data_IF_916355639171
#
_entry.id   IF_916355639171
#
_cell.length_a   1.000
_cell.length_b   1.000
_cell.length_c   1.000
_cell.angle_alpha   90.00
_cell.angle_beta   90.00
_cell.angle_gamma   90.00
#
_symmetry.space_group_name_H-M   'P 1'
#
loop_
_entity.id
_entity.type
_entity.pdbx_description
1 polymer ?
#
# COMPACT_ATOMS: atom_id res chain seq x y z
N UNK A 1 26.08 4.55 -4.64
CA UNK A 1 26.40 6.05 -3.90
C UNK A 1 25.38 6.00 -2.91
N UNK A 2 25.65 6.72 -1.96
CA UNK A 2 24.01 6.94 -0.84
C UNK A 2 23.20 8.15 -1.66
N UNK A 3 21.75 7.70 -1.02
CA UNK A 3 20.98 9.04 -1.56
C UNK A 3 21.45 10.44 -1.35
N UNK A 4 20.85 10.92 -2.53
CA UNK A 4 20.87 12.49 -2.21
C UNK A 4 20.41 13.19 -1.16
N UNK A 5 21.00 14.01 -0.30
CA UNK A 5 19.86 14.15 1.29
C UNK A 5 19.11 16.09 0.49
N UNK A 6 19.84 16.70 -0.44
CA UNK A 6 19.24 17.39 -0.77
C UNK A 6 17.40 17.41 -1.51
N UNK A 7 17.70 16.26 -1.93
CA UNK A 7 16.02 15.78 -2.21
C UNK A 7 14.99 15.97 -1.06
N UNK A 8 15.52 16.26 0.44
CA UNK A 8 14.67 16.46 1.53
C UNK A 8 13.79 17.62 1.22
N UNK A 9 12.13 17.35 1.16
CA UNK A 9 11.51 18.53 0.85
C UNK A 9 11.01 19.33 -0.32
N UNK A 10 12.30 18.32 -1.47
CA UNK A 10 12.07 18.87 -2.84
C UNK A 10 10.80 18.15 -3.26
N UNK A 11 9.57 18.76 -3.77
CA UNK A 11 8.51 18.27 -5.04
C UNK A 11 8.64 18.23 -6.14
N UNK A 12 8.72 16.85 -6.32
CA UNK A 12 8.32 16.51 -7.91
C UNK A 12 7.36 16.83 -9.02
N UNK A 13 7.65 17.15 -10.17
CA UNK A 13 6.76 17.90 -11.25
C UNK A 13 5.20 17.03 -11.27
N UNK A 14 4.03 17.88 -10.72
CA UNK A 14 2.90 17.08 -10.71
C UNK A 14 2.50 15.60 -11.93
N UNK A 15 1.82 14.88 -11.69
CA UNK A 15 1.47 13.79 -12.41
C UNK A 15 -0.47 13.87 -12.23
N UNK A 16 -0.81 13.25 -13.78
CA UNK A 16 -2.00 13.48 -13.22
C UNK A 16 -3.06 12.11 -13.79
N UNK A 17 -3.92 11.56 -13.41
CA UNK A 17 -4.21 10.46 -13.87
C UNK A 17 -6.00 10.53 -13.57
N UNK A 18 -6.95 10.30 -14.81
CA UNK A 18 -8.32 9.84 -15.09
C UNK A 18 -8.57 8.17 -14.73
N UNK A 19 -9.49 8.57 -13.27
CA UNK A 19 -10.05 7.90 -12.88
C UNK A 19 -11.34 6.83 -13.81
N UNK A 20 -11.24 5.61 -14.04
CA UNK A 20 -12.02 5.22 -15.16
C UNK A 20 -12.94 3.84 -14.94
N UNK A 21 -13.92 3.61 -15.40
CA UNK A 21 -14.64 2.64 -15.03
C UNK A 21 -14.06 1.29 -15.22
N UNK A 22 -13.20 1.25 -16.51
CA UNK A 22 -12.45 -0.02 -16.87
C UNK A 22 -11.34 0.00 -15.67
N UNK A 23 -10.51 0.83 -15.34
CA UNK A 23 -9.09 0.67 -14.72
C UNK A 23 -9.87 0.28 -12.84
N UNK A 24 -10.64 0.77 -12.52
CA UNK A 24 -10.91 0.96 -11.32
C UNK A 24 -11.61 -0.88 -11.16
N UNK A 25 -12.43 -1.11 -11.77
CA UNK A 25 -13.24 -2.49 -12.02
C UNK A 25 -11.63 -3.92 -12.48
N UNK A 26 -10.98 -3.41 -13.74
CA UNK A 26 -9.45 -4.21 -13.60
C UNK A 26 -9.01 -4.17 -12.13
N UNK A 27 -8.69 -3.18 -11.33
CA UNK A 27 -8.13 -3.35 -10.21
C UNK A 27 -9.11 -3.85 -9.28
N UNK A 28 -9.72 -3.72 -9.02
CA UNK A 28 -10.96 -4.69 -7.93
C UNK A 28 -10.42 -6.11 -8.61
N UNK A 29 -10.72 -6.78 -9.30
CA UNK A 29 -10.67 -8.19 -10.18
C UNK A 29 -9.56 -8.36 -9.70
N UNK A 30 -8.53 -7.55 -9.87
CA UNK A 30 -6.97 -8.25 -9.42
C UNK A 30 -6.66 -8.71 -8.17
N UNK A 31 -7.35 -8.24 -7.22
CA UNK A 31 -7.19 -8.70 -5.98
C UNK A 31 -8.49 -9.72 -5.60
N UNK A 32 -9.27 -9.92 -6.50
CA UNK A 32 -10.38 -10.76 -6.27
C UNK A 32 -11.68 -10.63 -5.07
N UNK A 33 -11.48 -8.86 -5.32
CA UNK A 33 -12.63 -8.23 -4.68
C UNK A 33 -13.83 -7.92 -6.05
N UNK A 34 -15.42 -8.27 -5.08
CA UNK A 34 -16.32 -8.10 -6.38
C UNK A 34 -17.52 -7.71 -5.33
N UNK A 35 -17.07 -6.28 -4.33
CA UNK A 35 -17.81 -5.92 -3.87
C UNK A 35 -18.62 -5.21 -5.06
N UNK A 36 -20.14 -4.94 -4.91
CA UNK A 36 -20.86 -4.23 -5.43
C UNK A 36 -20.69 -3.11 -5.76
N UNK A 37 -20.40 -2.35 -4.94
CA UNK A 37 -20.18 -1.00 -5.05
C UNK A 37 -18.76 -0.67 -6.43
N UNK A 38 -18.39 -1.34 -6.49
CA UNK A 38 -17.36 -1.31 -7.73
C UNK A 38 -17.85 -1.76 -9.23
N UNK A 39 -19.26 -2.14 -9.01
CA UNK A 39 -19.74 -2.85 -10.30
C UNK A 39 -21.20 -2.20 -10.63
N UNK A 40 -21.82 -2.25 -9.49
CA UNK A 40 -22.97 -2.10 -10.02
C UNK A 40 -23.50 -0.51 -9.98
N UNK A 41 -23.89 -0.02 -10.77
CA UNK A 41 -24.22 1.50 -10.97
C UNK A 41 -25.91 1.67 -10.06
N UNK A 42 -26.15 0.89 -9.28
CA UNK A 42 -27.96 1.01 -8.70
C UNK A 42 -27.37 1.14 -7.48
N UNK A 43 -26.37 0.62 -6.89
CA UNK A 43 -25.38 0.36 -5.38
C UNK A 43 -25.79 1.97 -4.83
N UNK A 44 -26.34 1.91 -3.53
CA UNK A 44 -26.59 3.31 -2.90
C UNK A 44 -25.44 4.30 -3.14
N UNK A 45 -25.24 5.32 -3.60
CA UNK A 45 -24.36 6.77 -4.16
C UNK A 45 -23.66 6.19 -5.29
N UNK A 46 -24.06 5.31 -5.70
CA UNK A 46 -23.15 4.53 -7.11
C UNK A 46 -22.11 3.93 -7.05
N UNK A 47 -21.20 3.90 -8.21
CA UNK A 47 -20.24 3.51 -8.66
C UNK A 47 -18.59 4.14 -7.51
N UNK A 48 -18.10 3.83 -7.31
CA UNK A 48 -16.62 4.03 -6.14
C UNK A 48 -15.72 3.67 -7.33
N UNK A 49 -14.27 3.68 -6.75
CA UNK A 49 -13.25 2.81 -6.74
C UNK A 49 -13.32 1.93 -5.42
N UNK A 50 -12.02 1.09 -5.12
CA UNK A 50 -11.62 0.15 -4.31
C UNK A 50 -10.75 1.25 -3.85
N UNK A 51 -10.44 1.62 -2.14
CA UNK A 51 -9.68 2.66 -1.88
C UNK A 51 -8.57 2.18 -2.24
N UNK A 52 -8.02 1.34 -2.42
CA UNK A 52 -6.89 0.86 -2.60
C UNK A 52 -6.30 1.14 -4.11
N UNK A 53 -6.88 1.33 -5.08
CA UNK A 53 -7.32 1.72 -6.25
C UNK A 53 -6.17 3.59 -6.62
N UNK A 54 -5.95 3.97 -5.31
CA UNK A 54 -5.01 5.24 -4.90
C UNK A 54 -3.74 4.45 -5.48
N UNK A 55 -3.58 3.52 -5.31
CA UNK A 55 -1.91 3.32 -5.56
C UNK A 55 -1.71 3.21 -7.05
N UNK A 56 -3.02 2.69 -7.85
CA UNK A 56 -2.69 3.25 -9.58
C UNK A 56 -2.97 4.75 -9.80
N UNK A 57 -3.55 5.72 -9.24
CA UNK A 57 -3.38 6.90 -9.52
C UNK A 57 -1.73 7.73 -9.45
N UNK A 58 -2.10 7.37 -8.24
CA UNK A 58 -0.15 7.62 -7.46
C UNK A 58 1.04 7.38 -7.98
N UNK A 59 0.86 6.09 -8.67
CA UNK A 59 1.79 4.96 -9.36
C UNK A 59 3.18 6.03 -9.65
N UNK A 60 2.12 7.06 -11.17
CA UNK A 60 3.75 7.91 -11.93
C UNK A 60 4.16 8.90 -10.95
N UNK A 61 3.44 9.24 -10.09
CA UNK A 61 4.36 10.56 -9.27
C UNK A 61 5.70 9.32 -8.45
N UNK A 62 5.51 7.99 -7.92
CA UNK A 62 6.40 7.25 -7.22
C UNK A 62 7.58 6.94 -8.22
N UNK A 63 7.12 6.52 -9.44
CA UNK A 63 8.09 6.38 -10.17
C UNK A 63 8.93 7.40 -10.72
N UNK A 64 8.56 8.54 -10.88
CA UNK A 64 8.79 9.55 -11.35
C UNK A 64 10.30 10.29 -10.26
N UNK A 65 9.13 10.15 -8.89
CA UNK A 65 10.03 10.61 -7.47
C UNK A 65 11.66 9.66 -8.22
N UNK A 66 10.91 8.51 -7.68
CA UNK A 66 12.41 7.14 -7.55
C UNK A 66 13.19 7.10 -8.19
N UNK A 67 12.62 7.32 -9.32
CA UNK A 67 13.52 6.97 -11.05
C UNK A 67 14.17 8.42 -11.13
N UNK A 68 14.04 9.56 -10.58
CA UNK A 68 15.03 10.81 -10.51
C UNK A 68 16.64 10.21 -9.97
N UNK A 69 17.73 10.48 -11.32
CA UNK A 69 18.99 9.95 -11.67
C UNK A 69 19.45 10.65 -10.49
N UNK A 70 19.53 11.73 -10.37
CA UNK A 70 19.89 12.91 -9.21
C UNK A 70 19.93 12.22 -8.08
N UNK A 71 18.87 11.73 -7.86
CA UNK A 71 18.39 11.03 -6.55
C UNK A 71 19.15 10.03 -6.19
N UNK A 72 19.62 9.19 -7.05
CA UNK A 72 21.06 7.77 -6.69
C UNK A 72 20.13 6.85 -6.54
N UNK A 73 19.00 6.61 -5.98
CA UNK A 73 18.46 5.54 -5.66
C UNK A 73 18.44 4.42 -6.67
N UNK A 74 19.12 3.21 -6.18
CA UNK A 74 19.40 1.77 -6.57
C UNK A 74 18.05 1.09 -6.59
N UNK A 75 17.53 0.86 -7.50
CA UNK A 75 16.23 0.34 -7.80
C UNK A 75 16.40 -1.19 -7.89
N UNK A 76 17.17 -2.12 -8.03
CA UNK A 76 17.64 -3.02 -7.51
C UNK A 76 17.90 -3.36 -6.07
N UNK A 77 17.92 -2.82 -5.38
CA UNK A 77 18.00 -2.57 -3.97
C UNK A 77 17.07 -2.34 -3.22
N UNK A 78 16.22 -1.75 -3.99
CA UNK A 78 14.79 -0.62 -3.20
C UNK A 78 13.61 -1.88 -2.63
N UNK A 79 13.27 -1.78 -1.76
CA UNK A 79 12.38 -2.40 -1.07
C UNK A 79 11.41 -1.48 -0.69
N UNK A 80 9.79 -1.90 -0.71
CA UNK A 80 8.94 -1.77 -0.58
C UNK A 80 8.87 -1.60 1.03
N UNK A 81 8.91 -0.83 1.93
CA UNK A 81 8.76 -1.30 3.51
C UNK A 81 7.75 -0.80 3.98
N UNK A 82 6.98 0.20 4.00
CA UNK A 82 5.60 1.03 4.56
C UNK A 82 4.77 1.78 3.69
N UNK A 83 3.48 1.45 3.49
CA UNK A 83 2.63 2.24 3.26
C UNK A 83 1.34 2.65 4.03
N UNK A 84 1.25 4.16 3.98
CA UNK A 84 0.06 4.73 4.88
C UNK A 84 -0.66 5.40 3.75
N UNK A 85 -2.48 5.34 4.09
CA UNK A 85 -3.01 5.32 3.24
C UNK A 85 -4.45 6.58 3.64
N UNK A 86 -4.35 7.80 3.72
CA UNK A 86 -5.65 8.32 4.25
C UNK A 86 -6.48 8.79 3.33
N UNK A 87 -7.83 8.22 3.46
CA UNK A 87 -8.83 8.48 1.90
C UNK A 87 -9.67 9.56 2.75
N UNK A 88 -9.95 10.41 1.80
CA UNK A 88 -10.28 11.79 1.97
C UNK A 88 -11.66 12.20 1.72
N UNK A 89 -11.79 11.13 -0.05
CA UNK A 89 -12.67 11.58 -0.36
C UNK A 89 -12.53 9.84 -1.48
N UNK A 90 -13.87 9.91 -1.65
CA UNK A 90 -14.25 8.05 -2.70
C UNK A 90 -13.50 8.84 -3.80
N UNK A 91 -12.95 8.38 -4.41
CA UNK A 91 -12.63 8.10 -5.73
C UNK A 91 -13.71 7.68 -6.54
N UNK A 92 -14.53 8.38 -8.11
CA UNK A 92 -15.40 7.97 -9.06
C UNK A 92 -14.54 8.47 -10.48
N UNK A 93 -15.65 7.24 -11.22
CA UNK A 93 -15.39 6.95 -12.84
C UNK A 93 -15.61 8.74 -12.82
N UNK A 94 -14.51 9.05 -14.11
CA UNK A 94 -14.61 10.57 -14.54
C UNK A 94 -13.61 11.55 -13.43
N UNK A 95 -13.12 11.08 -12.43
CA UNK A 95 -12.67 12.03 -11.46
C UNK A 95 -11.33 11.95 -12.27
N UNK A 96 -10.58 13.54 -11.97
CA UNK A 96 -9.59 13.57 -12.69
C UNK A 96 -8.55 13.92 -11.25
N UNK A 97 -7.59 13.19 -10.85
CA UNK A 97 -6.80 13.53 -10.25
C UNK A 97 -5.04 13.88 -10.33
N UNK A 98 -4.55 14.84 -9.73
CA UNK A 98 -3.65 15.60 -9.58
C UNK A 98 -2.41 15.03 -8.68
N UNK A 99 -1.57 14.44 -8.50
CA UNK A 99 -1.05 13.72 -7.40
C UNK A 99 0.66 14.65 -7.59
N UNK A 100 1.00 15.36 -6.36
CA UNK A 100 2.72 15.68 -6.03
C UNK A 100 3.14 14.98 -5.16
N UNK A 101 4.53 14.21 -5.17
CA UNK A 101 5.75 13.57 -4.92
C UNK A 101 6.82 14.89 -4.42
N UNK A 102 6.44 14.32 -2.44
CA UNK A 102 7.42 15.20 -2.49
C UNK A 102 8.56 14.09 -1.44
N UNK A 103 10.16 13.76 -1.31
CA UNK A 103 10.47 13.78 -0.88
C UNK A 103 10.65 14.04 1.13
N UNK A 104 10.07 13.39 1.51
CA UNK A 104 9.91 13.89 3.21
C UNK A 104 10.87 13.38 3.74
N UNK A 105 11.32 12.43 3.73
CA UNK A 105 12.86 11.94 4.50
C UNK A 105 13.95 10.96 3.72
N UNK A 106 15.12 11.14 4.49
CA UNK A 106 16.22 10.48 3.81
C UNK A 106 16.64 9.92 5.01
N UNK A 107 16.87 8.66 5.55
CA UNK A 107 17.53 8.48 6.91
C UNK A 107 18.64 7.19 6.84
N UNK A 108 19.32 7.60 7.10
CA UNK A 108 20.64 6.15 7.71
C UNK A 108 19.91 5.20 8.37
N UNK A 109 20.16 4.09 7.93
CA UNK A 109 19.48 2.83 8.59
C UNK A 109 20.50 1.77 9.17
N UNK A 110 20.83 0.43 10.02
CA UNK A 110 20.98 -0.53 10.40
C UNK A 110 20.88 -1.10 8.43
N UNK A 111 22.22 -0.99 7.39
CA UNK A 111 22.04 -2.61 6.74
C UNK A 111 21.43 -1.39 5.51
N UNK A 112 21.51 -0.14 5.58
CA UNK A 112 20.96 0.51 4.54
C UNK A 112 20.35 2.24 4.77
N UNK A 113 19.39 2.22 3.56
CA UNK A 113 18.88 3.61 3.93
C UNK A 113 17.14 4.15 3.52
N UNK A 114 16.43 4.39 4.56
CA UNK A 114 15.23 4.65 4.83
C UNK A 114 14.69 5.84 4.37
N UNK A 115 13.78 5.93 3.16
CA UNK A 115 13.57 7.04 2.46
C UNK A 115 11.80 7.10 2.49
N UNK A 116 11.42 7.92 2.51
CA UNK A 116 9.49 8.77 2.70
C UNK A 116 9.21 9.42 1.92
N UNK A 117 8.38 9.23 0.58
CA UNK A 117 7.67 10.28 -0.23
C UNK A 117 5.91 9.98 0.33
N UNK A 118 6.07 11.64 0.27
CA UNK A 118 4.63 12.22 0.59
C UNK A 118 3.91 12.16 -0.61
N UNK A 119 2.80 11.65 -1.09
CA UNK A 119 1.86 12.05 -2.00
C UNK A 119 0.53 12.21 -1.68
N UNK A 120 0.90 13.71 -2.59
CA UNK A 120 -1.09 14.41 -2.09
C UNK A 120 -1.44 14.84 -3.14
N UNK A 121 -3.08 13.59 -2.90
CA UNK A 121 -3.45 14.30 -4.34
C UNK A 121 -4.75 14.84 -4.31
N UNK A 122 -5.25 15.34 -5.30
CA UNK A 122 -6.45 16.39 -5.61
C UNK A 122 -7.47 16.41 -6.42
N UNK A 123 -8.26 16.52 -6.66
CA UNK A 123 -9.29 16.51 -7.56
C UNK A 123 -9.34 17.54 -8.55
N UNK A 124 -9.85 17.63 -9.57
CA UNK A 124 -9.73 19.00 -10.64
C UNK A 124 -10.34 20.09 -9.51
N UNK A 125 -11.13 20.05 -8.61
CA UNK A 125 -11.42 21.30 -8.22
C UNK A 125 -10.61 22.06 -6.93
N UNK A 126 -9.08 21.11 -6.60
CA UNK A 126 -8.21 20.96 -6.13
C UNK A 126 -8.62 20.54 -4.59
N UNK A 127 -9.98 19.71 -4.44
CA UNK A 127 -10.08 19.39 -2.98
C UNK A 127 -9.21 17.96 -2.58
N UNK A 128 -8.85 17.78 -1.51
CA UNK A 128 -7.70 16.96 -1.24
C UNK A 128 -8.52 15.49 -1.17
N UNK A 129 -7.89 14.02 -1.92
CA UNK A 129 -8.66 12.87 -1.90
C UNK A 129 -7.87 12.28 -1.69
N UNK A 130 -6.57 12.18 -1.18
CA UNK A 130 -5.73 10.96 -0.93
C UNK A 130 -4.53 11.48 -0.20
N UNK A 131 -3.93 10.89 0.74
CA UNK A 131 -2.60 11.28 1.17
C UNK A 131 -2.11 10.13 1.37
N UNK A 132 -0.70 10.17 0.62
CA UNK A 132 0.21 8.66 1.06
C UNK A 132 1.34 8.95 1.83
N UNK A 133 1.45 7.92 2.63
CA UNK A 133 3.31 8.57 2.55
C UNK A 133 3.62 6.85 2.45
N UNK A 134 4.87 6.43 1.16
CA UNK A 134 5.34 5.64 0.91
C UNK A 134 6.87 5.96 1.15
N UNK A 135 7.13 4.85 2.05
CA UNK A 135 7.95 4.41 2.93
C UNK A 135 9.26 3.51 2.25
N UNK A 136 9.77 3.29 1.71
CA UNK A 136 11.39 2.75 0.87
C UNK A 136 12.25 2.40 1.69
N UNK A 137 12.84 1.65 1.22
CA UNK A 137 14.26 0.92 2.37
C UNK A 137 15.28 0.41 0.69
N UNK A 138 16.13 0.97 1.06
CA UNK A 138 17.54 0.89 -0.19
C UNK A 138 18.09 -0.17 0.88
N UNK A 139 18.91 -1.38 0.31
CA UNK A 139 19.94 -2.15 0.76
C UNK A 139 21.00 -1.53 0.34
N UNK A 140 21.70 -1.31 1.67
CA UNK A 140 23.46 -1.49 1.54
C UNK A 140 23.59 -2.32 0.48
N UNK A 141 24.99 -2.36 -0.19
CA UNK A 141 25.65 -3.12 -0.83
C UNK A 141 26.41 -4.37 0.08
N UNK A 142 26.30 -5.17 -0.67
CA UNK A 142 26.89 -6.89 0.19
C UNK A 142 28.30 -6.27 0.89
N UNK A 143 28.97 -5.39 0.32
CA UNK A 143 30.53 -4.63 1.04
C UNK A 143 30.15 -3.85 2.18
N UNK A 144 29.16 -2.95 2.34
CA UNK A 144 28.94 -2.53 3.45
C UNK A 144 28.03 -2.59 4.56
N UNK A 145 27.25 -4.11 4.29
CA UNK A 145 26.68 -4.32 5.29
C UNK A 145 27.67 -4.97 6.87
N UNK A 146 27.73 -3.70 7.56
CA UNK A 146 28.23 -3.68 8.50
C UNK A 146 26.72 -4.41 9.68
N UNK A 147 27.24 -5.26 10.99
CA UNK A 147 26.29 -6.03 11.70
C UNK A 147 24.96 -5.07 11.79
N UNK A 148 24.12 -5.77 11.51
CA UNK A 148 22.28 -5.59 11.45
C UNK A 148 22.38 -5.03 12.88
N UNK A 149 22.70 -3.57 13.20
CA UNK A 149 21.68 -3.82 14.51
C UNK A 149 20.26 -4.27 14.68
N UNK A 150 19.76 -4.68 15.76
CA UNK A 150 18.86 -4.97 16.16
C UNK A 150 17.61 -4.16 15.86
N UNK A 151 17.17 -4.16 15.00
CA UNK A 151 15.79 -3.20 15.07
C UNK A 151 15.03 -3.69 16.19
N UNK A 152 14.40 -2.80 16.65
CA UNK A 152 13.21 -3.15 17.36
C UNK A 152 11.95 -3.93 16.76
N UNK A 153 11.75 -5.13 17.30
CA UNK A 153 10.43 -5.77 16.62
C UNK A 153 9.75 -5.11 17.27
N UNK A 154 8.49 -4.49 16.17
CA UNK A 154 7.66 -3.79 16.22
C UNK A 154 6.70 -5.06 17.50
N UNK A 155 5.69 -4.76 18.06
CA UNK A 155 5.16 -5.47 19.10
C UNK A 155 3.68 -5.66 18.72
N UNK A 156 3.73 -7.26 18.15
CA UNK A 156 2.26 -7.52 17.82
C UNK A 156 1.01 -7.09 18.51
N UNK A 157 0.44 -6.94 18.15
CA UNK A 157 -1.21 -7.21 18.74
C UNK A 157 -1.18 -7.74 19.96
N UNK A 158 -1.89 -7.81 21.19
CA UNK A 158 -1.49 -8.35 22.73
C UNK A 158 -2.85 -8.97 22.65
N UNK A 159 -3.34 -10.59 23.24
CA UNK A 159 -4.80 -11.13 23.33
C UNK A 159 -5.09 -11.63 21.85
N UNK A 160 -6.56 -12.36 22.21
CA UNK A 160 -6.83 -13.08 20.79
C UNK A 160 -7.64 -11.73 19.98
N UNK A 161 -7.51 -12.08 18.77
CA UNK A 161 -7.98 -11.57 17.42
C UNK A 161 -9.40 -11.30 17.51
N UNK A 162 -10.43 -9.99 17.29
CA UNK A 162 -11.62 -10.42 16.95
C UNK A 162 -11.89 -10.77 16.17
N UNK A 163 -11.20 -10.91 15.07
CA UNK A 163 -10.91 -11.19 13.58
C UNK A 163 -9.73 -11.77 13.17
N UNK A 164 -10.59 -13.35 12.56
CA UNK A 164 -9.24 -14.09 11.56
C UNK A 164 -9.91 -14.74 10.34
N UNK A 165 -9.52 -14.04 8.89
CA UNK A 165 -9.67 -14.51 7.61
C UNK A 165 -9.01 -14.73 6.91
N UNK A 166 -8.92 -16.33 6.38
CA UNK A 166 -8.33 -16.80 5.03
C UNK A 166 -8.26 -16.07 3.87
N UNK A 167 -7.22 -15.96 3.09
CA UNK A 167 -7.57 -15.76 1.27
C UNK A 167 -6.20 -16.58 1.22
N UNK A 168 -7.00 -17.10 -0.28
CA UNK A 168 -6.27 -17.43 -1.17
C UNK A 168 -5.55 -16.24 -2.26
N UNK A 169 -4.18 -16.81 -2.68
CA UNK A 169 -3.50 -15.96 -3.42
C UNK A 169 -3.42 -16.91 -4.75
N UNK A 170 -3.96 -16.73 -6.00
CA UNK A 170 -4.16 -17.45 -7.10
C UNK A 170 -2.91 -17.33 -7.95
N UNK A 171 -2.31 -18.45 -8.76
CA UNK A 171 -0.85 -18.88 -9.39
C UNK A 171 -1.09 -17.69 -10.35
N UNK A 172 -1.79 -16.42 -10.89
CA UNK A 172 -1.45 -16.05 -11.65
C UNK A 172 -1.67 -14.15 -11.29
N UNK A 173 -2.11 -14.14 -9.72
CA UNK A 173 -2.06 -12.91 -9.12
C UNK A 173 -1.91 -11.63 -9.67
N UNK A 174 -0.06 -11.87 -9.48
CA UNK A 174 0.84 -11.26 -9.16
C UNK A 174 0.71 -10.39 -10.56
N UNK A 175 0.66 -11.04 -11.89
CA UNK A 175 0.43 -10.61 -13.02
C UNK A 175 -1.13 -9.86 -13.21
N UNK A 176 -2.41 -10.11 -12.91
CA UNK A 176 -3.55 -9.69 -12.86
C UNK A 176 -3.09 -8.12 -12.02
N UNK A 177 -2.24 -8.61 -11.01
CA UNK A 177 -1.98 -7.16 -10.36
C UNK A 177 -1.01 -5.92 -10.79
N UNK A 178 -0.01 -6.65 -11.61
CA UNK A 178 0.97 -5.79 -12.40
C UNK A 178 0.04 -4.47 -13.31
N UNK A 179 -0.63 -5.54 -14.06
CA UNK A 179 -1.48 -5.17 -15.33
C UNK A 179 -2.41 -3.94 -14.67
N UNK A 180 -2.82 -3.66 -13.32
CA UNK A 180 -4.39 -3.04 -13.26
C UNK A 180 -3.39 -1.78 -12.03
N UNK A 181 -2.60 -2.16 -11.48
CA UNK A 181 -1.55 -1.29 -10.42
C UNK A 181 -0.28 -0.04 -11.35
N UNK A 182 -0.50 -1.02 -12.53
CA UNK A 182 0.83 -0.69 -13.66
C UNK A 182 2.61 -0.59 -12.55
N UNK A 183 2.41 -1.41 -11.69
CA UNK A 183 3.52 -1.64 -11.22
C UNK A 183 4.17 -3.26 -12.23
N UNK A 184 5.34 -3.02 -12.59
CA UNK A 184 5.57 -3.53 -13.68
C UNK A 184 7.01 -4.17 -12.79
N UNK A 185 7.15 -3.84 -11.54
CA UNK A 185 8.76 -4.51 -11.23
C UNK A 185 8.87 -5.71 -11.96
N UNK A 186 10.19 -6.27 -12.37
CA UNK A 186 10.56 -7.25 -12.59
C UNK A 186 10.21 -8.48 -12.00
N UNK A 187 10.88 -8.59 -10.47
CA UNK A 187 10.45 -9.22 -9.28
C UNK A 187 9.06 -10.09 -8.99
N UNK A 188 8.11 -9.23 -9.50
CA UNK A 188 6.48 -9.72 -9.71
C UNK A 188 6.35 -10.60 -10.60
N UNK A 189 6.74 -9.94 -12.07
CA UNK A 189 6.66 -10.89 -13.34
C UNK A 189 7.72 -11.96 -13.81
N UNK A 190 8.86 -11.85 -13.56
CA UNK A 190 10.08 -12.59 -14.40
C UNK A 190 10.84 -13.19 -13.02
N UNK A 191 10.48 -14.73 -13.56
CA UNK A 191 11.28 -15.73 -12.32
C UNK A 191 12.93 -15.48 -12.24
N UNK A 192 13.31 -15.43 -13.50
CA UNK A 192 14.88 -15.27 -13.77
C UNK A 192 15.66 -13.96 -12.97
N UNK A 193 14.70 -12.62 -12.56
CA UNK A 193 14.93 -11.57 -12.29
C UNK A 193 14.47 -11.67 -10.95
N UNK A 194 13.95 -12.14 -10.50
CA UNK A 194 13.65 -12.69 -8.53
C UNK A 194 14.19 -13.76 -8.71
N UNK A 195 15.12 -14.52 -9.20
CA UNK A 195 15.96 -15.22 -8.48
C UNK A 195 17.16 -14.40 -8.43
N UNK A 196 17.70 -13.48 -9.95
CA UNK A 196 18.43 -12.59 -9.87
C UNK A 196 19.22 -11.52 -8.29
N UNK A 197 17.36 -11.24 -7.61
CA UNK A 197 17.39 -11.08 -6.53
C UNK A 197 17.54 -10.91 -5.58
N UNK A 198 17.70 -12.60 -4.98
CA UNK A 198 18.14 -13.07 -4.28
C UNK A 198 16.75 -13.75 -3.38
N UNK A 199 15.51 -14.10 -4.48
CA UNK A 199 14.18 -14.48 -4.30
C UNK A 199 14.32 -16.13 -4.62
N UNK A 200 13.56 -16.41 -4.14
CA UNK A 200 13.43 -18.13 -4.94
C UNK A 200 12.50 -18.16 -5.82
N UNK A 201 11.19 -17.28 -5.99
CA UNK A 201 10.60 -17.15 -7.46
C UNK A 201 9.84 -15.91 -7.47
N UNK A 202 9.43 -15.83 -8.36
CA UNK A 202 8.27 -14.23 -8.21
C UNK A 202 7.41 -14.19 -6.89
N UNK A 203 7.27 -13.08 -6.49
CA UNK A 203 6.90 -12.53 -5.13
C UNK A 203 5.68 -12.03 -5.74
N UNK A 204 4.58 -11.94 -4.83
CA UNK A 204 3.48 -11.12 -4.55
C UNK A 204 3.60 -9.82 -4.65
N UNK A 205 2.81 -8.52 -5.10
CA UNK A 205 3.26 -7.17 -4.58
C UNK A 205 2.97 -6.83 -3.27
N UNK A 206 3.97 -6.30 -2.56
CA UNK A 206 3.12 -6.05 -1.48
C UNK A 206 2.23 -4.94 -1.14
N UNK A 207 1.76 -4.46 -2.22
CA UNK A 207 0.27 -3.80 -2.29
C UNK A 207 -0.93 -4.66 -2.84
N UNK A 208 -0.58 -5.80 -3.53
CA UNK A 208 -1.28 -6.31 -3.58
C UNK A 208 -1.87 -7.24 -2.40
N UNK A 209 -1.14 -7.92 -1.40
CA UNK A 209 -1.59 -8.38 -0.28
C UNK A 209 -1.92 -7.27 0.98
N UNK A 210 -1.60 -5.63 0.86
CA UNK A 210 -2.61 -4.65 1.25
C UNK A 210 -3.57 -4.86 0.90
N UNK A 211 -3.86 -4.71 -0.35
CA UNK A 211 -5.38 -5.19 -0.83
C UNK A 211 -6.27 -5.80 -0.76
N UNK A 212 -6.23 -7.25 -0.25
CA UNK A 212 -6.60 -8.24 -0.04
C UNK A 212 -7.27 -7.67 2.12
N UNK A 213 -5.90 -7.45 2.85
CA UNK A 213 -5.93 -6.95 3.70
C UNK A 213 -7.14 -6.05 3.92
N UNK A 214 -7.12 -4.75 2.84
CA UNK A 214 -8.55 -3.73 2.47
C UNK A 214 -9.92 -4.55 2.24
N UNK A 215 -9.48 -5.51 1.78
CA UNK A 215 -11.07 -5.88 1.19
C UNK A 215 -11.65 -6.69 2.62
N UNK A 216 -10.75 -7.06 3.59
CA UNK A 216 -11.02 -7.41 5.00
C UNK A 216 -11.98 -6.79 5.57
N UNK A 217 -11.48 -5.54 5.67
CA UNK A 217 -11.53 -4.46 6.54
C UNK A 217 -12.67 -3.96 5.89
N UNK A 218 -13.24 -3.56 5.01
CA UNK A 218 -14.44 -3.59 4.13
C UNK A 218 -15.72 -4.21 4.52
N UNK A 219 -15.18 -5.73 4.00
CA UNK A 219 -16.44 -6.54 4.62
C UNK A 219 -16.64 -6.76 5.87
N UNK A 220 -15.74 -6.76 6.47
CA UNK A 220 -15.97 -7.21 7.66
C UNK A 220 -16.30 -6.20 9.10
N UNK A 221 -15.87 -4.80 8.80
CA UNK A 221 -15.58 -3.74 9.60
C UNK A 221 -16.49 -2.43 9.42
N UNK A 222 -16.42 -2.25 7.86
CA UNK A 222 -17.40 -1.42 7.21
C UNK A 222 -18.11 -1.63 6.52
N UNK A 223 -19.00 -3.01 6.67
CA UNK A 223 -20.42 -3.58 6.54
C UNK A 223 -20.47 -3.48 4.78
N UNK A 224 -19.33 -3.76 4.27
CA UNK A 224 -19.39 -3.58 2.81
C UNK A 224 -19.35 -2.33 2.28
N UNK A 225 -18.93 -0.84 2.88
CA UNK A 225 -19.14 0.16 2.20
C UNK A 225 -17.74 1.04 2.05
N UNK A 226 -17.15 0.81 0.84
CA UNK A 226 -15.20 1.14 1.06
C UNK A 226 -15.15 2.53 1.49
N UNK A 227 -16.72 3.67 1.47
CA UNK A 227 -16.28 4.92 2.00
C UNK A 227 -15.71 5.18 3.22
N UNK A 228 -16.37 4.14 4.14
CA UNK A 228 -16.28 3.54 5.54
C UNK A 228 -14.79 4.08 6.00
N UNK A 229 -13.71 3.15 4.99
CA UNK A 229 -12.75 2.95 5.43
C UNK A 229 -11.34 4.50 5.09
N UNK A 230 -11.01 4.58 6.16
CA UNK A 230 -10.44 6.53 6.54
C UNK A 230 -8.75 6.30 6.20
N UNK A 231 -8.39 5.28 6.70
CA UNK A 231 -6.74 4.84 6.69
C UNK A 231 -6.23 3.74 6.78
N UNK A 232 -5.90 3.35 6.41
CA UNK A 232 -5.05 1.88 5.98
C UNK A 232 -3.44 1.89 5.65
N UNK A 233 -3.02 1.41 7.53
CA UNK A 233 -1.08 1.72 7.48
C UNK A 233 -1.00 0.17 7.50
N UNK A 234 0.72 0.02 6.86
CA UNK A 234 1.25 -1.61 7.15
C UNK A 234 2.81 -1.21 7.12
N UNK A 235 3.76 -1.94 7.78
CA UNK A 235 5.05 -2.62 7.14
C UNK A 235 4.68 -3.49 6.47
N UNK A 236 5.58 -3.83 5.53
CA UNK A 236 5.50 -5.58 4.83
C UNK A 236 6.89 -5.36 5.51
N UNK A 237 7.25 -6.87 5.62
CA UNK A 237 8.19 -7.79 6.15
C UNK A 237 8.56 -8.64 5.75
N UNK A 238 7.71 -9.55 4.70
CA UNK A 238 8.33 -10.96 4.10
C UNK A 238 7.50 -10.45 2.83
N UNK A 239 7.98 -11.41 1.72
CA UNK A 239 7.42 -11.89 0.62
C UNK A 239 6.04 -12.94 1.08
N UNK A 240 5.04 -12.61 0.25
CA UNK A 240 3.73 -13.90 -0.56
C UNK A 240 4.52 -14.25 -1.88
N UNK A 241 3.87 -15.35 -1.59
CA UNK A 241 4.04 -16.02 -3.33
C UNK A 241 2.36 -16.45 -3.51
N UNK A 242 2.72 -16.69 -5.37
CA UNK A 242 2.09 -16.64 -5.83
C UNK A 242 1.35 -18.50 -5.56
N UNK A 243 0.18 -18.68 -5.05
CA UNK A 243 -0.37 -19.96 -4.64
C UNK A 243 -0.49 -20.19 -3.35
N UNK A 244 0.18 -19.08 -2.40
CA UNK A 244 -0.20 -19.15 -1.34
C UNK A 244 -1.52 -19.14 -0.41
N UNK A 245 -1.79 -19.46 0.56
CA UNK A 245 -2.88 -18.83 1.51
C UNK A 245 -2.35 -17.75 2.57
N UNK A 246 -2.94 -16.32 2.71
CA UNK A 246 -2.61 -15.98 3.75
C UNK A 246 -3.83 -15.44 4.93
N UNK A 247 -3.29 -15.45 5.83
CA UNK A 247 -4.33 -15.51 6.82
C UNK A 247 -4.36 -13.76 7.68
N UNK A 248 -4.85 -12.95 7.76
CA UNK A 248 -5.65 -11.46 7.89
C UNK A 248 -5.94 -11.87 9.63
N UNK A 249 -5.26 -11.28 10.31
CA UNK A 249 -5.62 -11.34 12.00
C UNK A 249 -6.24 -9.75 12.01
N UNK A 250 -7.34 -9.77 12.90
CA UNK A 250 -7.84 -7.92 13.48
C UNK A 250 -7.85 -7.81 15.30
N UNK A 251 -7.60 -6.85 15.82
CA UNK A 251 -7.60 -6.76 17.39
C UNK A 251 -8.47 -5.04 17.43
N UNK A 252 -9.30 -4.92 18.37
CA UNK A 252 -9.69 -3.83 18.44
C UNK A 252 -8.82 -2.91 19.47
N UNK A 253 -8.65 -1.68 18.98
CA UNK A 253 -8.01 -0.76 20.03
C UNK A 253 -8.87 0.17 20.19
N UNK A 254 -8.88 0.27 21.66
CA UNK A 254 -9.88 1.24 22.33
C UNK A 254 -9.79 2.46 22.40
N UNK A 255 -8.75 3.21 21.78
CA UNK A 255 -8.74 4.53 21.44
C UNK A 255 -9.95 4.76 20.09
N UNK A 256 -10.65 5.92 20.42
CA UNK A 256 -11.08 6.79 19.24
C UNK A 256 -10.25 7.31 18.86
N UNK A 257 -10.25 7.50 17.29
CA UNK A 257 -8.94 9.05 16.19
C UNK A 257 -9.79 9.56 16.16
N UNK A 258 -9.27 10.92 16.60
CA UNK A 258 -10.10 12.05 15.79
C UNK A 258 -9.87 12.84 14.70
N UNK A 259 -10.00 12.85 13.46
CA UNK A 259 -9.33 13.47 12.35
C UNK A 259 -9.78 15.33 12.67
N UNK A 260 -9.22 16.16 11.89
CA UNK A 260 -9.57 17.66 12.07
C UNK A 260 -10.83 17.92 11.15
N UNK A 261 -11.66 17.98 11.99
CA UNK A 261 -12.65 18.63 11.35
C UNK A 261 -14.04 17.60 10.88
N UNK A 262 -13.75 16.41 12.02
CA UNK A 262 -14.78 15.64 11.82
C UNK A 262 -15.72 15.37 13.70
N UNK A 263 -16.67 15.23 13.30
CA UNK A 263 -17.92 15.41 14.58
C UNK A 263 -17.70 14.23 15.22
N UNK A 264 -17.06 13.21 14.62
CA UNK A 264 -17.38 11.47 15.08
C UNK A 264 -16.08 11.28 15.23
N UNK A 265 -15.99 10.35 16.17
CA UNK A 265 -14.50 9.90 15.90
C UNK A 265 -14.83 8.76 15.51
N UNK A 266 -13.25 7.88 14.78
CA UNK A 266 -13.24 7.03 13.78
C UNK A 266 -13.01 5.79 14.90
N UNK A 267 -13.51 4.77 14.88
CA UNK A 267 -13.12 3.33 15.30
C UNK A 267 -11.64 2.94 14.27
N UNK A 268 -10.84 2.64 15.22
CA UNK A 268 -9.10 1.74 15.38
C UNK A 268 -9.14 0.70 15.31
N UNK A 269 -8.46 -0.08 14.52
CA UNK A 269 -8.06 -1.43 14.67
C UNK A 269 -6.56 -1.68 14.28
N UNK A 270 -6.07 -2.82 15.22
CA UNK A 270 -4.57 -3.12 14.79
C UNK A 270 -4.68 -4.01 13.67
N UNK A 271 -4.16 -5.00 12.83
CA UNK A 271 -3.89 -6.06 12.28
C UNK A 271 -2.76 -6.65 11.88
N UNK A 272 -2.89 -7.87 11.35
CA UNK A 272 -1.68 -8.39 11.23
C UNK A 272 -1.77 -9.19 9.81
N UNK A 273 -0.92 -9.88 8.74
CA UNK A 273 -1.37 -10.68 7.76
C UNK A 273 -0.37 -11.50 7.97
N UNK A 274 -1.06 -13.12 8.12
CA UNK A 274 0.38 -13.82 8.13
C UNK A 274 0.64 -14.88 6.86
N UNK A 275 1.49 -15.36 6.19
CA UNK A 275 2.13 -16.33 5.58
C UNK A 275 1.35 -18.07 6.21
N UNK A 276 1.34 -19.31 5.01
CA UNK A 276 1.10 -20.38 5.24
C UNK A 276 2.31 -21.02 6.76
N UNK A 277 3.75 -20.42 6.75
CA UNK A 277 4.24 -20.77 7.89
C UNK A 277 4.26 -20.00 9.70
N UNK A 278 2.83 -19.15 9.17
CA UNK A 278 2.63 -18.30 10.43
C UNK A 278 3.51 -17.24 11.01
N UNK A 279 4.40 -17.14 9.55
CA UNK A 279 5.30 -15.62 9.41
C UNK A 279 4.64 -14.35 9.13
N UNK A 280 4.47 -13.65 10.04
CA UNK A 280 3.71 -11.70 9.63
C UNK A 280 4.51 -11.50 8.27
N UNK A 281 3.39 -11.04 7.11
CA UNK A 281 4.14 -10.49 5.82
C UNK A 281 3.79 -9.28 5.84
N UNK A 282 2.70 -8.76 6.87
CA UNK A 282 2.32 -7.35 7.00
C UNK A 282 2.23 -7.09 8.53
N UNK A 283 3.16 -5.84 8.94
CA UNK A 283 2.93 -5.93 10.71
C UNK A 283 2.66 -4.49 10.89
N UNK A 284 2.32 -4.45 12.08
CA UNK A 284 2.03 -2.91 12.86
C UNK A 284 0.84 -2.08 11.95
N UNK A 285 0.15 -3.02 11.15
CA UNK A 285 -1.13 -2.71 10.13
C UNK A 285 -2.05 -1.72 11.51
N UNK A 286 -2.40 -1.39 10.66
CA UNK A 286 -3.39 -0.05 11.61
C UNK A 286 -4.19 0.16 10.46
N UNK A 287 -5.80 0.25 10.53
CA UNK A 287 -6.89 0.72 10.23
C UNK A 287 -7.80 1.81 10.79
N UNK A 288 -8.36 2.73 10.25
CA UNK A 288 -9.56 3.58 10.63
C UNK A 288 -10.92 3.59 9.95
N UNK A 289 -11.63 3.38 10.70
CA UNK A 289 -13.23 3.30 9.87
C UNK A 289 -13.94 4.35 10.70
N UNK A 290 -14.60 5.26 9.85
CA UNK A 290 -15.77 5.57 10.41
C UNK A 290 -16.99 5.17 10.64
N UNK A 291 -18.14 5.85 11.17
CA UNK A 291 -18.82 5.41 11.60
C UNK A 291 -20.25 4.57 10.99
#
# INVERSE_FOLDING_TARGET
MPLNREFIGREHPPTSATVTLEALQKYARAYDDDNPRYFDPSAPGGIVAPPMFGVAVTWMSVVGAVGDPELGADLLRLLHAEQDMEFLAPLRPGDEITTVAKVASIEARPGGEAMALELNSRNRAGAPVLRTLFGIFIRAARRDRGAAGRTERPVSPSGDPILTVEQGIDSDQTFRYAEASGDRNPIHVDENVAKMAGLPGIVVHGLCTMAFASKVMIDRLCAGDPIRLKRLRVHFSRPVFPGETITTKVWAITTKVWAEGERVGRSAYAFETYNPDGMAVIRSGITEIAP
#
